data_IF_552424922646
#
_entry.id   IF_552424922646
#
_cell.length_a   1.000
_cell.length_b   1.000
_cell.length_c   1.000
_cell.angle_alpha   90.00
_cell.angle_beta   90.00
_cell.angle_gamma   90.00
#
_symmetry.space_group_name_H-M   'P 1'
#
loop_
_entity.id
_entity.type
_entity.pdbx_description
1 polymer ?
#
# COMPACT_ATOMS: atom_id res chain seq x y z
N UNK A 1 -30.58 -6.47 -4.77
CA UNK A 1 -30.83 -5.67 -3.44
C UNK A 1 -30.96 -6.65 -2.74
N UNK A 2 -32.15 -7.77 -2.57
CA UNK A 2 -32.13 -8.53 -1.64
C UNK A 2 -30.57 -9.59 -1.04
N UNK A 3 -30.20 -9.95 -1.66
CA UNK A 3 -28.92 -10.55 -1.05
C UNK A 3 -27.83 -9.99 -0.84
N UNK A 4 -28.43 -8.18 -0.78
CA UNK A 4 -27.07 -7.58 -0.44
C UNK A 4 -27.52 -7.09 1.09
N UNK A 5 -28.72 -7.03 1.07
CA UNK A 5 -29.82 -6.54 2.17
C UNK A 5 -29.18 -7.91 3.27
N UNK A 6 -29.07 -8.93 3.34
CA UNK A 6 -29.13 -10.26 4.06
C UNK A 6 -27.29 -9.96 4.68
N UNK A 7 -26.56 -9.83 3.58
CA UNK A 7 -24.88 -10.08 4.15
C UNK A 7 -24.67 -8.58 4.96
N UNK A 8 -25.44 -7.39 4.52
CA UNK A 8 -25.16 -6.06 5.57
C UNK A 8 -25.95 -6.45 6.66
N UNK A 9 -27.11 -7.00 6.72
CA UNK A 9 -27.57 -7.57 7.90
C UNK A 9 -27.14 -8.90 9.05
N UNK A 10 -26.07 -9.27 8.53
CA UNK A 10 -25.81 -10.79 9.15
C UNK A 10 -24.86 -10.20 10.49
N UNK A 11 -25.41 -10.49 11.58
CA UNK A 11 -24.82 -10.31 12.77
C UNK A 11 -23.09 -10.53 13.19
N UNK A 12 -23.06 -11.79 12.40
CA UNK A 12 -22.05 -12.57 12.25
C UNK A 12 -20.76 -11.99 11.17
N UNK A 13 -21.22 -11.79 10.00
CA UNK A 13 -20.47 -11.17 9.01
C UNK A 13 -20.06 -9.70 9.96
N UNK A 14 -21.43 -9.15 10.78
CA UNK A 14 -20.67 -7.52 10.64
C UNK A 14 -19.39 -7.45 12.23
N UNK A 15 -19.66 -8.90 12.65
CA UNK A 15 -18.62 -9.03 13.91
C UNK A 15 -17.39 -8.91 13.27
N UNK A 16 -17.73 -10.26 12.20
CA UNK A 16 -15.98 -10.40 11.94
C UNK A 16 -15.42 -9.64 10.67
N UNK A 17 -16.16 -9.33 9.98
CA UNK A 17 -15.90 -8.06 8.55
C UNK A 17 -15.33 -6.76 8.91
N UNK A 18 -16.07 -6.08 10.07
CA UNK A 18 -16.48 -4.90 10.23
C UNK A 18 -15.92 -4.25 10.93
N UNK A 19 -15.27 -3.18 11.30
CA UNK A 19 -14.68 -2.52 12.04
C UNK A 19 -14.74 -0.89 12.15
N UNK A 20 -14.86 -0.23 13.57
CA UNK A 20 -15.05 1.28 13.22
C UNK A 20 -13.38 1.96 13.49
N UNK A 21 -13.25 2.71 12.83
CA UNK A 21 -11.52 2.98 13.03
C UNK A 21 -12.17 4.40 14.12
N UNK A 22 -11.09 4.25 14.94
CA UNK A 22 -11.50 5.76 16.24
C UNK A 22 -10.04 6.78 16.22
N UNK A 23 -10.18 8.16 16.31
CA UNK A 23 -8.83 8.83 16.01
C UNK A 23 -8.26 8.86 17.79
N UNK A 24 -6.99 9.31 17.94
CA UNK A 24 -6.65 9.22 19.14
C UNK A 24 -7.60 10.09 20.30
N UNK A 25 -8.78 11.22 19.54
CA UNK A 25 -9.56 11.93 20.13
C UNK A 25 -10.70 10.59 20.97
N UNK A 26 -10.54 9.39 20.73
CA UNK A 26 -11.12 8.50 20.96
C UNK A 26 -12.89 8.71 20.04
N UNK A 27 -13.06 9.33 18.86
CA UNK A 27 -13.89 9.78 18.15
C UNK A 27 -14.26 9.02 17.34
N UNK A 28 -15.58 8.74 16.34
CA UNK A 28 -15.48 7.95 15.06
C UNK A 28 -14.68 8.85 14.25
N UNK A 29 -13.51 8.03 13.37
CA UNK A 29 -12.93 8.74 12.38
C UNK A 29 -13.83 7.67 10.49
N UNK A 30 -14.34 6.92 10.92
CA UNK A 30 -15.07 6.03 9.88
C UNK A 30 -15.51 4.26 10.10
N UNK A 31 -15.15 3.69 9.16
CA UNK A 31 -15.27 2.73 8.92
C UNK A 31 -14.04 1.75 7.97
N UNK A 32 -14.15 -0.02 8.50
CA UNK A 32 -13.37 -0.58 7.67
C UNK A 32 -14.22 -1.63 7.78
N UNK A 33 -14.39 -2.37 6.40
CA UNK A 33 -14.70 -3.58 6.56
C UNK A 33 -13.17 -4.28 5.41
N UNK A 34 -13.23 -5.79 6.19
CA UNK A 34 -12.09 -7.00 5.89
C UNK A 34 -12.59 -7.81 5.28
N UNK A 35 -12.95 -7.94 4.12
CA UNK A 35 -13.78 -8.94 3.04
C UNK A 35 -12.53 -10.53 2.87
N UNK A 36 -12.59 -11.41 3.25
CA UNK A 36 -11.88 -12.32 2.88
C UNK A 36 -12.08 -13.24 1.37
N UNK A 37 -10.81 -12.99 0.74
CA UNK A 37 -10.61 -13.63 -0.11
C UNK A 37 -10.01 -14.92 -0.22
N UNK A 38 -9.33 -15.71 -1.14
CA UNK A 38 -8.48 -16.90 -1.05
C UNK A 38 -7.16 -16.31 -1.44
N UNK A 39 -5.76 -15.94 -0.29
CA UNK A 39 -4.76 -15.55 -0.08
C UNK A 39 -5.33 -13.68 -0.21
N UNK A 40 -6.25 -13.11 -0.14
CA UNK A 40 -6.47 -11.67 -0.59
C UNK A 40 -6.87 -11.32 0.97
N UNK A 41 -7.25 -10.02 1.78
CA UNK A 41 -7.97 -9.68 2.12
C UNK A 41 -8.43 -8.10 1.70
N UNK A 42 -9.53 -8.15 0.92
CA UNK A 42 -9.96 -6.98 0.50
C UNK A 42 -10.50 -6.07 1.31
N UNK A 43 -10.11 -4.85 1.57
CA UNK A 43 -10.38 -3.67 2.18
C UNK A 43 -11.48 -2.90 1.57
N UNK A 44 -12.84 -2.82 2.31
CA UNK A 44 -13.70 -1.61 2.22
C UNK A 44 -13.28 -0.82 3.42
N UNK A 45 -13.80 1.00 2.89
CA UNK A 45 -13.62 1.99 3.79
C UNK A 45 -14.22 3.23 3.43
N UNK A 46 -14.92 3.42 4.64
CA UNK A 46 -15.58 4.80 4.58
C UNK A 46 -14.99 6.34 5.69
N UNK A 47 -14.56 6.95 4.94
CA UNK A 47 -13.61 7.67 6.21
C UNK A 47 -14.99 8.99 6.38
N UNK A 48 -15.38 9.37 7.69
CA UNK A 48 -16.74 10.52 8.25
C UNK A 48 -16.40 11.79 7.36
N UNK A 49 -17.32 12.56 6.88
CA UNK A 49 -17.31 13.05 5.68
C UNK A 49 -16.33 14.57 6.45
N UNK A 50 -16.81 14.74 7.63
CA UNK A 50 -15.86 16.12 8.68
C UNK A 50 -14.88 15.95 8.65
N UNK A 51 -14.23 14.70 8.45
CA UNK A 51 -12.68 14.38 8.43
C UNK A 51 -12.24 14.43 7.88
N UNK A 52 -12.82 14.55 6.38
CA UNK A 52 -12.06 14.51 4.94
C UNK A 52 -10.97 15.93 4.63
N UNK A 53 -10.73 15.99 4.11
CA UNK A 53 -9.36 17.24 3.52
C UNK A 53 -8.44 18.15 4.35
N UNK A 54 -8.59 17.10 5.59
CA UNK A 54 -7.78 17.40 6.51
C UNK A 54 -6.11 16.83 6.88
N UNK A 55 -5.72 16.28 5.76
CA UNK A 55 -4.50 15.36 5.06
C UNK A 55 -4.57 14.15 5.94
N UNK A 56 -5.67 13.81 7.01
CA UNK A 56 -5.37 12.64 7.95
C UNK A 56 -6.13 10.88 7.03
N UNK A 57 -6.01 10.90 5.50
CA UNK A 57 -6.58 10.07 4.95
C UNK A 57 -5.44 8.95 5.04
N UNK A 58 -4.29 8.91 4.93
CA UNK A 58 -3.02 8.30 4.75
C UNK A 58 -2.86 7.63 6.02
N UNK A 59 -3.01 8.06 7.34
CA UNK A 59 -3.02 7.75 8.31
C UNK A 59 -4.15 6.82 8.29
N UNK A 60 -5.25 7.45 8.45
CA UNK A 60 -6.83 6.43 8.57
C UNK A 60 -6.48 5.01 7.81
N UNK A 61 -6.32 5.27 6.70
CA UNK A 61 -6.03 4.10 5.88
C UNK A 61 -4.68 2.87 6.24
N UNK A 62 -3.22 3.92 6.68
CA UNK A 62 -2.36 2.83 7.18
C UNK A 62 -2.57 2.24 8.38
N UNK A 63 -3.75 2.59 9.57
CA UNK A 63 -4.26 2.20 10.45
C UNK A 63 -5.33 0.90 10.38
N UNK A 64 -5.64 0.80 8.82
CA UNK A 64 -6.69 -0.15 8.36
C UNK A 64 -5.79 -1.30 7.78
N UNK A 65 -4.94 -1.23 7.29
CA UNK A 65 -3.95 -1.85 6.44
C UNK A 65 -2.83 -2.85 7.75
N UNK A 66 -2.63 -2.24 8.67
CA UNK A 66 -2.26 -2.62 9.98
C UNK A 66 -3.01 -4.00 10.56
N UNK A 67 -4.31 -3.42 10.64
CA UNK A 67 -5.22 -3.91 11.45
C UNK A 67 -5.61 -5.33 10.17
N UNK A 68 -5.58 -5.03 9.01
CA UNK A 68 -5.87 -6.36 7.97
C UNK A 68 -4.77 -7.37 8.12
N UNK A 69 -3.13 -6.67 7.91
CA UNK A 69 -2.47 -7.58 8.53
C UNK A 69 -1.87 -8.47 10.04
N UNK A 70 -2.77 -7.77 10.69
CA UNK A 70 -2.83 -8.02 12.17
C UNK A 70 -3.74 -9.60 12.10
N UNK A 71 -4.41 -9.58 11.36
CA UNK A 71 -5.67 -10.38 10.73
C UNK A 71 -5.56 -11.50 10.40
N UNK A 72 -4.40 -11.48 9.25
CA UNK A 72 -4.04 -12.47 8.45
C UNK A 72 -2.62 -11.85 7.67
N UNK A 73 -1.89 -12.13 8.46
CA UNK A 73 -0.12 -11.52 8.33
C UNK A 73 0.21 -11.93 6.47
N UNK A 74 -0.30 -13.09 5.98
CA UNK A 74 -0.20 -13.99 4.87
C UNK A 74 -0.91 -13.19 3.88
N UNK A 75 -2.14 -12.76 4.05
CA UNK A 75 -2.63 -12.17 2.79
C UNK A 75 -2.18 -11.31 2.27
N UNK A 76 -2.66 -10.96 1.18
CA UNK A 76 -2.33 -9.85 0.07
C UNK A 76 -3.30 -8.64 0.66
N UNK A 77 -3.06 -7.35 0.51
CA UNK A 77 -4.07 -6.65 0.75
C UNK A 77 -4.49 -5.82 -0.57
N UNK A 78 -5.53 -5.69 -0.94
CA UNK A 78 -6.22 -4.92 -2.25
C UNK A 78 -7.54 -3.73 -1.73
N UNK A 79 -8.01 -3.24 -2.75
CA UNK A 79 -9.31 -2.45 -2.48
C UNK A 79 -9.75 -2.26 -3.87
N UNK A 80 -11.15 -1.68 -3.97
CA UNK A 80 -11.20 -1.19 -5.14
C UNK A 80 -12.12 0.50 -5.17
N UNK A 81 -11.71 0.70 -5.95
CA UNK A 81 -12.11 2.50 -6.21
C UNK A 81 -12.47 2.73 -7.11
N UNK A 82 -13.64 3.88 -7.32
CA UNK A 82 -14.10 4.19 -9.44
C UNK A 82 -13.18 5.23 -9.46
N UNK A 83 -12.61 5.23 -10.41
CA UNK A 83 -11.64 6.01 -10.96
C UNK A 83 -11.94 7.89 -10.72
N UNK A 84 -13.29 7.63 -10.90
CA UNK A 84 -13.52 9.34 -10.90
C UNK A 84 -13.13 9.95 -8.95
N UNK A 85 -13.06 9.04 -8.53
CA UNK A 85 -12.37 8.89 -6.97
C UNK A 85 -10.74 9.86 -6.68
N UNK A 86 -10.65 10.37 -7.45
CA UNK A 86 -9.02 11.14 -7.73
C UNK A 86 -8.65 11.35 -5.87
N UNK A 87 -9.28 11.76 -5.36
CA UNK A 87 -9.06 12.01 -3.82
C UNK A 87 -8.65 10.79 -2.56
N UNK A 88 -9.34 9.94 -3.25
CA UNK A 88 -9.01 8.10 -1.96
C UNK A 88 -8.06 8.04 -3.18
N UNK A 89 -7.62 7.82 -4.39
CA UNK A 89 -6.88 7.01 -5.19
C UNK A 89 -5.36 7.93 -5.12
N UNK A 90 -5.63 9.11 -4.71
CA UNK A 90 -4.18 9.90 -4.39
C UNK A 90 -4.11 9.14 -2.85
N UNK A 91 -4.79 8.90 -1.59
CA UNK A 91 -4.70 8.78 -0.63
C UNK A 91 -4.18 7.43 -0.66
N UNK A 92 -5.07 6.40 -1.16
CA UNK A 92 -4.56 5.26 -1.08
C UNK A 92 -3.29 4.76 -2.23
N UNK A 93 -2.51 5.69 -3.27
CA UNK A 93 -1.42 5.84 -3.46
C UNK A 93 -0.01 6.17 -2.76
N UNK A 94 -0.78 6.95 -1.67
CA UNK A 94 0.34 7.58 -0.48
C UNK A 94 0.24 6.94 0.70
N UNK A 95 -0.52 5.83 0.77
CA UNK A 95 -0.58 4.56 1.55
C UNK A 95 -0.03 3.37 1.39
N UNK A 96 0.82 3.42 0.03
CA UNK A 96 1.53 2.23 -0.90
C UNK A 96 0.72 1.36 -1.50
N UNK A 97 -0.40 1.34 -1.78
CA UNK A 97 -0.93 0.82 -3.18
C UNK A 97 -0.47 1.24 -4.54
N UNK A 98 -0.89 0.26 -5.11
CA UNK A 98 -0.66 0.65 -7.08
C UNK A 98 -1.63 0.06 -7.40
N UNK A 99 -1.71 0.84 -8.54
CA UNK A 99 -3.50 0.42 -9.37
C UNK A 99 -2.69 -0.88 -10.14
N UNK A 100 -3.59 -1.91 -10.05
CA UNK A 100 -3.18 -3.37 -10.98
C UNK A 100 -3.68 -3.58 -12.18
N UNK A 101 -5.19 -3.21 -12.03
CA UNK A 101 -6.28 -2.90 -12.92
C UNK A 101 -7.56 -2.06 -13.34
N UNK A 102 -8.09 -2.17 -14.35
CA UNK A 102 -9.22 -1.28 -14.30
C UNK A 102 -10.63 -1.99 -15.17
N UNK A 103 -11.59 -2.01 -14.61
CA UNK A 103 -12.87 -2.72 -14.81
C UNK A 103 -14.12 -1.84 -14.75
N UNK A 104 -14.88 -2.40 -15.75
CA UNK A 104 -16.03 -1.88 -15.45
C UNK A 104 -17.09 -2.70 -14.28
N UNK A 105 -17.92 -2.24 -13.67
CA UNK A 105 -18.73 -2.95 -12.62
C UNK A 105 -20.45 -2.00 -12.14
N UNK A 106 -21.34 -3.08 -12.20
CA UNK A 106 -22.28 -2.29 -12.55
C UNK A 106 -22.52 -1.86 -10.77
N UNK A 107 -22.73 -0.36 -10.88
CA UNK A 107 -23.42 0.32 -9.29
C UNK A 107 -24.84 0.45 -9.66
N UNK A 108 -25.34 0.63 -8.27
CA UNK A 108 -26.59 0.81 -8.05
C UNK A 108 -26.94 2.40 -8.73
N UNK A 109 -25.90 3.12 -9.37
CA UNK A 109 -26.21 3.87 -10.30
C UNK A 109 -25.46 4.24 -11.72
N UNK A 110 -25.36 2.73 -12.10
CA UNK A 110 -25.14 2.11 -13.57
C UNK A 110 -23.81 1.57 -13.81
N UNK A 111 -22.97 1.55 -14.89
CA UNK A 111 -21.51 0.95 -14.82
C UNK A 111 -20.99 1.94 -14.89
N UNK A 112 -19.67 1.49 -14.16
CA UNK A 112 -18.89 2.97 -13.59
C UNK A 112 -17.79 1.86 -13.69
N UNK A 113 -16.53 2.56 -14.17
CA UNK A 113 -15.15 2.52 -13.85
C UNK A 113 -14.38 2.75 -12.80
N UNK A 114 -14.04 1.01 -12.10
CA UNK A 114 -13.43 0.61 -11.01
C UNK A 114 -11.63 0.21 -11.24
N UNK A 115 -10.69 1.78 -10.65
CA UNK A 115 -9.82 0.67 -10.39
C UNK A 115 -9.17 -0.44 -8.94
N UNK A 116 -8.83 -1.40 -9.71
CA UNK A 116 -8.17 -2.13 -8.36
C UNK A 116 -6.94 -2.01 -8.24
N UNK A 117 -6.74 -1.92 -7.11
CA UNK A 117 -5.87 -1.16 -6.04
C UNK A 117 -5.11 -2.26 -4.92
N UNK A 118 -3.87 -2.74 -5.01
CA UNK A 118 -3.13 -3.38 -4.15
C UNK A 118 -1.61 -2.68 -3.65
N UNK A 119 -1.69 -3.38 -2.12
CA UNK A 119 -0.44 -2.89 -1.58
C UNK A 119 0.40 -3.99 -1.81
N UNK A 120 1.90 -3.48 -2.87
CA UNK A 120 3.25 -4.34 -2.91
C UNK A 120 3.73 -5.38 -1.89
N UNK A 121 2.92 -6.75 -1.45
CA UNK A 121 3.82 -7.69 -0.89
C UNK A 121 5.11 -7.98 -0.96
N UNK A 122 5.74 -7.33 -0.39
CA UNK A 122 7.58 -8.27 -0.33
C UNK A 122 7.41 -9.77 -0.79
N UNK A 123 8.32 -10.22 -1.39
CA UNK A 123 8.58 -11.67 -1.66
C UNK A 123 9.15 -12.28 -0.61
N UNK A 124 9.36 -14.07 0.25
CA UNK A 124 10.37 -13.98 0.91
C UNK A 124 11.44 -14.28 0.40
N UNK A 125 12.91 -13.57 0.75
CA UNK A 125 13.89 -13.82 0.27
C UNK A 125 14.74 -14.17 1.10
N UNK A 126 16.06 -14.63 0.47
CA UNK A 126 17.13 -14.32 1.43
C UNK A 126 17.97 -13.69 0.86
N UNK A 127 18.82 -12.33 1.57
CA UNK A 127 19.37 -11.49 1.29
C UNK A 127 20.82 -12.02 0.26
N UNK A 128 21.05 -11.48 -0.65
CA UNK A 128 22.72 -11.71 -1.00
C UNK A 128 23.21 -9.99 -1.12
N UNK A 129 23.96 -10.25 -0.03
CA UNK A 129 24.63 -8.69 -0.55
C UNK A 129 25.29 -8.32 -1.58
N UNK A 130 25.97 -9.15 -1.96
CA UNK A 130 26.81 -8.48 -3.30
C UNK A 130 26.24 -8.62 -5.01
N UNK A 131 24.85 -9.87 -4.69
CA UNK A 131 23.47 -9.14 -5.51
C UNK A 131 23.03 -7.68 -5.66
N UNK A 132 22.80 -7.80 -4.15
CA UNK A 132 22.00 -6.61 -4.06
C UNK A 132 22.86 -5.13 -4.55
N UNK A 133 24.24 -5.47 -3.72
CA UNK A 133 25.33 -3.97 -3.97
C UNK A 133 25.71 -3.81 -5.82
N UNK A 134 25.54 -5.08 -6.44
CA UNK A 134 25.63 -4.79 -7.86
C UNK A 134 24.54 -4.20 -8.69
N UNK A 135 23.06 -4.58 -8.04
CA UNK A 135 21.91 -3.77 -8.65
C UNK A 135 21.57 -2.66 -8.42
N UNK A 136 22.41 -2.15 -6.90
CA UNK A 136 22.56 -0.62 -6.64
C UNK A 136 23.76 0.09 -7.70
N UNK A 137 24.58 -0.51 -7.84
CA UNK A 137 25.61 0.23 -8.68
C UNK A 137 24.98 0.33 -9.67
N UNK A 138 24.13 -0.81 -10.88
CA UNK A 138 23.73 -0.23 -12.06
C UNK A 138 22.88 0.33 -11.95
N UNK A 139 21.52 0.41 -10.73
CA UNK A 139 20.48 0.91 -11.37
C UNK A 139 20.03 2.75 -10.51
N UNK A 140 21.04 2.73 -9.12
CA UNK A 140 20.76 3.62 -7.90
C UNK A 140 21.68 5.18 -7.90
N UNK A 141 22.82 4.59 -7.98
CA UNK A 141 24.19 5.34 -7.59
C UNK A 141 23.93 6.93 -8.60
N UNK A 142 23.36 6.81 -10.34
CA UNK A 142 22.95 7.89 -11.16
C UNK A 142 22.65 8.58 -10.13
N UNK A 143 21.25 8.67 -9.42
CA UNK A 143 20.79 9.62 -8.64
C UNK A 143 21.49 9.46 -6.84
N UNK A 144 21.75 8.28 -6.48
CA UNK A 144 22.06 8.36 -5.35
C UNK A 144 23.72 8.64 -4.62
N UNK A 145 24.53 8.80 -5.51
CA UNK A 145 25.70 8.33 -5.43
C UNK A 145 26.42 7.49 -5.59
N UNK A 146 27.87 7.10 -5.51
CA UNK A 146 28.37 5.53 -5.90
C UNK A 146 28.67 5.26 -4.36
N UNK A 147 28.51 6.10 -3.38
CA UNK A 147 28.73 5.98 -1.98
C UNK A 147 27.96 5.98 -0.86
N UNK A 148 26.25 6.01 -1.50
CA UNK A 148 24.74 6.55 -1.46
C UNK A 148 24.80 7.51 -0.60
N UNK A 149 25.55 8.89 -0.75
CA UNK A 149 25.65 9.99 0.01
C UNK A 149 24.93 10.95 -0.89
N UNK A 150 24.29 10.72 -1.45
CA UNK A 150 23.16 11.03 -2.47
C UNK A 150 23.42 12.01 -3.81
N UNK A 151 22.50 12.94 -4.46
CA UNK A 151 23.39 13.75 -4.99
C UNK A 151 22.05 14.48 -6.10
N UNK A 152 21.34 13.65 -7.13
CA UNK A 152 20.14 14.22 -7.87
C UNK A 152 19.20 13.73 -6.51
N UNK A 153 19.18 12.56 -6.16
CA UNK A 153 18.32 11.80 -4.98
C UNK A 153 18.97 12.36 -3.81
N UNK A 154 18.12 11.93 -2.71
CA UNK A 154 18.64 12.12 -1.29
C UNK A 154 19.30 10.80 -1.29
N UNK A 155 20.24 11.49 0.47
CA UNK A 155 21.25 10.12 0.76
C UNK A 155 20.81 8.59 1.18
N UNK A 156 21.25 8.04 0.74
CA UNK A 156 20.57 6.42 1.24
C UNK A 156 21.18 5.77 2.15
N UNK A 157 22.60 6.57 2.94
CA UNK A 157 23.62 6.08 3.66
C UNK A 157 23.26 5.94 5.13
N UNK A 158 22.23 5.97 5.10
CA UNK A 158 20.98 6.03 6.80
C UNK A 158 19.96 6.00 6.57
N UNK A 159 19.49 5.00 5.41
CA UNK A 159 17.96 4.80 4.89
C UNK A 159 16.81 3.88 6.12
N UNK A 160 18.45 2.50 6.38
CA UNK A 160 17.51 1.74 7.26
C UNK A 160 17.20 2.48 8.60
N UNK A 161 17.69 3.67 9.02
CA UNK A 161 17.46 4.50 10.27
C UNK A 161 15.74 5.14 10.27
N UNK A 162 15.86 5.53 8.68
CA UNK A 162 14.29 6.19 8.57
C UNK A 162 13.09 5.29 8.26
N UNK A 163 13.36 4.11 7.28
CA UNK A 163 12.74 3.25 6.52
C UNK A 163 12.72 2.15 7.02
N UNK A 164 11.62 1.35 7.19
CA UNK A 164 11.47 -0.05 7.39
C UNK A 164 11.55 -0.98 5.61
N UNK A 165 11.94 -1.63 5.87
CA UNK A 165 12.30 -2.91 4.81
C UNK A 165 11.27 -2.86 3.68
N UNK A 166 9.83 -3.22 4.57
CA UNK A 166 8.63 -3.25 3.68
C UNK A 166 8.57 -1.53 2.92
N UNK A 167 8.59 -0.43 3.63
CA UNK A 167 8.70 1.15 3.28
C UNK A 167 9.85 0.96 2.04
N UNK A 168 10.81 0.60 2.38
CA UNK A 168 12.01 0.69 0.63
C UNK A 168 11.23 0.07 -0.46
N UNK A 169 11.27 -1.31 0.35
CA UNK A 169 10.53 -2.17 -1.25
C UNK A 169 9.38 -1.75 -1.61
N UNK A 170 8.11 -1.13 -1.30
CA UNK A 170 7.34 -0.23 -1.60
C UNK A 170 7.73 1.19 -2.45
N UNK A 171 8.91 1.60 -1.98
CA UNK A 171 9.44 2.93 -2.44
C UNK A 171 10.31 2.52 -4.07
N UNK A 172 10.83 1.35 -3.82
CA UNK A 172 11.24 0.99 -5.20
C UNK A 172 10.59 0.53 -6.27
N UNK A 173 9.39 -0.47 -5.38
CA UNK A 173 8.48 -0.50 -7.05
C UNK A 173 7.59 0.00 -7.13
N UNK A 174 7.18 1.63 -6.80
CA UNK A 174 6.63 2.27 -7.19
C UNK A 174 7.34 3.37 -7.41
N UNK A 175 8.48 3.84 -7.55
CA UNK A 175 9.37 5.40 -7.12
C UNK A 175 8.39 6.27 -6.87
N UNK A 176 8.89 7.50 -7.19
CA UNK A 176 8.07 8.61 -6.17
C UNK A 176 8.02 9.69 -7.01
N UNK A 177 7.04 10.59 -6.64
CA UNK A 177 6.90 11.73 -6.71
C UNK A 177 8.19 12.98 -6.72
N UNK A 178 8.77 13.11 -8.02
CA UNK A 178 10.31 13.91 -7.89
C UNK A 178 11.31 13.46 -8.55
N UNK A 179 11.01 12.77 -8.97
CA UNK A 179 11.71 11.92 -10.25
C UNK A 179 12.75 10.61 -10.18
N UNK A 180 12.20 9.87 -8.88
CA UNK A 180 12.41 8.47 -9.18
C UNK A 180 11.40 7.31 -9.43
N UNK A 181 12.34 6.22 -10.94
CA UNK A 181 10.96 5.71 -11.65
C UNK A 181 10.45 4.84 -10.70
N UNK A 182 9.71 4.09 -11.33
CA UNK A 182 9.32 2.58 -11.15
C UNK A 182 10.40 1.63 -11.54
N UNK A 183 10.36 0.56 -10.94
CA UNK A 183 11.51 -0.28 -11.15
C UNK A 183 10.67 -1.42 -11.07
N UNK A 184 9.41 -1.88 -10.74
CA UNK A 184 8.71 -2.81 -11.02
C UNK A 184 8.65 -3.70 -12.48
N UNK A 185 9.09 -2.75 -13.34
CA UNK A 185 8.95 -2.88 -15.25
C UNK A 185 10.63 -3.34 -15.00
N UNK A 186 11.23 -2.96 -14.31
CA UNK A 186 13.01 -3.13 -14.72
C UNK A 186 13.52 -4.45 -13.96
N UNK A 187 13.06 -4.67 -12.40
CA UNK A 187 13.58 -5.59 -12.09
C UNK A 187 12.64 -6.58 -11.46
N UNK A 188 13.51 -7.79 -10.77
CA UNK A 188 12.06 -8.75 -10.20
C UNK A 188 11.93 -8.49 -9.44
N UNK A 189 10.48 -8.69 -8.38
CA UNK A 189 10.11 -8.38 -7.34
C UNK A 189 11.12 -8.92 -6.38
N UNK A 190 12.22 -10.14 -6.12
CA UNK A 190 12.79 -10.45 -5.81
C UNK A 190 13.94 -9.92 -5.34
N UNK A 191 14.55 -9.37 -6.75
CA UNK A 191 15.78 -8.80 -7.18
C UNK A 191 15.21 -7.19 -6.29
N UNK A 192 14.19 -6.63 -6.35
CA UNK A 192 13.62 -5.36 -5.42
C UNK A 192 13.65 -5.67 -3.73
N UNK A 193 13.36 -6.68 -3.67
CA UNK A 193 13.28 -7.82 -2.13
C UNK A 193 14.77 -7.24 -1.60
N UNK A 194 15.23 -7.98 -2.45
CA UNK A 194 17.01 -8.33 -1.38
C UNK A 194 17.61 -6.80 -2.01
N UNK A 195 17.18 -5.92 -2.41
CA UNK A 195 18.06 -4.28 -2.66
C UNK A 195 17.50 -3.60 -2.04
N UNK A 196 16.17 -3.88 -1.37
CA UNK A 196 15.07 -3.12 0.24
C UNK A 196 16.14 -3.94 1.66
N UNK A 197 16.42 -5.14 1.57
CA UNK A 197 16.41 -5.88 2.54
C UNK A 197 18.17 -5.24 3.04
N UNK A 198 18.85 -5.39 2.05
CA UNK A 198 20.37 -4.13 2.15
C UNK A 198 20.37 -3.39 2.34
N UNK A 199 19.52 -2.22 1.74
CA UNK A 199 19.79 -0.59 1.89
C UNK A 199 18.99 -1.02 3.86
N UNK A 200 18.35 -1.86 4.28
CA UNK A 200 17.09 -1.04 5.45
C UNK A 200 18.42 -1.74 6.61
N UNK A 201 19.64 -2.19 6.29
CA UNK A 201 20.92 -2.44 6.72
C UNK A 201 21.86 -1.12 7.23
N UNK A 202 21.66 -0.07 6.38
CA UNK A 202 22.09 1.10 6.62
C UNK A 202 21.55 2.04 7.10
N UNK A 203 22.49 2.01 8.54
CA UNK A 203 21.83 2.80 9.65
C UNK A 203 22.72 4.67 10.20
#
# INVERSE_FOLDING_TARGET
MKALEVEFGDPQLRKEQYAVVLGEDHQIWGFAQYFPLEGVTRIGLGMHPERCGHGQGTAFVSAIVKEALRRNPANEIDLEVLTWNERAIRVYLKAGFVTQDTYERQTPSGKEEVAEEAKPTMPPVTMDAGQAEALVKANCITCHGDQLQGGMGPSLQKIGSQDDVEKIYTTIVKGKSGGMPSFKDKLKDEEIANVAMWLAEKK
#
